data_IF_007093149301
#
_entry.id   IF_007093149301
#
_cell.length_a   1.000
_cell.length_b   1.000
_cell.length_c   1.000
_cell.angle_alpha   90.00
_cell.angle_beta   90.00
_cell.angle_gamma   90.00
#
_symmetry.space_group_name_H-M   'P 1'
#
loop_
_entity.id
_entity.type
_entity.pdbx_description
1 polymer ?
#
# COMPACT_ATOMS: atom_id res chain seq x y z
N UNK A 1 38.00 -8.15 -36.89
CA UNK A 1 39.10 -7.54 -35.96
C UNK A 1 38.84 -5.98 -35.59
N UNK A 2 39.06 -5.41 -36.63
CA UNK A 2 38.59 -3.57 -36.52
C UNK A 2 37.30 -2.79 -36.21
N UNK A 3 36.03 -3.58 -36.79
CA UNK A 3 35.06 -3.72 -36.25
C UNK A 3 34.55 -3.76 -34.35
N UNK A 4 35.46 -4.66 -33.96
CA UNK A 4 34.93 -5.21 -32.71
C UNK A 4 35.42 -4.32 -31.87
N UNK A 5 36.94 -3.58 -32.55
CA UNK A 5 37.76 -3.16 -31.90
C UNK A 5 36.98 -1.06 -31.68
N UNK A 6 36.66 -1.39 -32.59
CA UNK A 6 35.83 0.35 -32.32
C UNK A 6 34.80 0.33 -31.65
N UNK A 7 34.08 -0.59 -32.01
CA UNK A 7 33.13 -1.38 -31.12
C UNK A 7 33.52 -0.75 -29.29
N UNK A 8 34.43 -1.84 -29.07
CA UNK A 8 34.88 -1.70 -28.10
C UNK A 8 34.91 -0.03 -27.28
N UNK A 9 36.05 0.33 -28.48
CA UNK A 9 36.65 2.03 -27.46
C UNK A 9 35.15 2.95 -27.61
N UNK A 10 34.22 2.54 -28.45
CA UNK A 10 32.68 3.39 -27.90
C UNK A 10 32.09 3.29 -27.03
N UNK A 11 31.83 1.82 -26.77
CA UNK A 11 31.39 1.22 -25.36
C UNK A 11 32.39 1.97 -24.03
N UNK A 12 34.03 1.90 -24.21
CA UNK A 12 34.05 2.16 -23.51
C UNK A 12 34.57 3.80 -22.86
N UNK A 13 34.46 4.73 -24.00
CA UNK A 13 34.33 5.87 -23.95
C UNK A 13 33.07 6.54 -23.92
N UNK A 14 32.01 6.39 -24.30
CA UNK A 14 30.75 7.21 -24.13
C UNK A 14 29.83 6.16 -23.67
N UNK A 15 29.40 4.61 -23.96
CA UNK A 15 28.43 4.01 -23.53
C UNK A 15 28.34 3.93 -21.77
N UNK A 16 29.72 3.56 -21.29
CA UNK A 16 29.83 3.13 -19.62
C UNK A 16 30.06 4.26 -19.08
N UNK A 17 30.74 5.57 -19.40
CA UNK A 17 30.75 6.27 -18.20
C UNK A 17 29.16 7.11 -18.58
N UNK A 18 28.31 7.16 -19.65
CA UNK A 18 26.56 7.40 -19.18
C UNK A 18 25.88 6.10 -18.67
N UNK A 19 26.00 5.12 -18.79
CA UNK A 19 25.22 4.13 -18.16
C UNK A 19 25.69 4.24 -16.40
N UNK A 20 26.96 4.39 -16.14
CA UNK A 20 27.64 4.32 -14.88
C UNK A 20 26.81 6.19 -14.20
N UNK A 21 27.13 6.94 -14.76
CA UNK A 21 26.18 8.15 -14.48
C UNK A 21 25.17 8.09 -13.88
N UNK A 22 23.96 7.62 -14.56
CA UNK A 22 22.70 7.39 -14.78
C UNK A 22 22.37 6.04 -13.91
N UNK A 23 23.43 5.17 -13.16
CA UNK A 23 23.40 3.99 -12.20
C UNK A 23 23.15 4.71 -10.77
N UNK A 24 24.18 5.56 -10.73
CA UNK A 24 24.90 6.39 -9.57
C UNK A 24 23.14 7.17 -9.12
N UNK A 25 22.92 8.05 -10.37
CA UNK A 25 21.57 8.27 -10.28
C UNK A 25 20.45 7.74 -9.38
N UNK A 26 20.18 6.20 -10.25
CA UNK A 26 19.14 6.09 -9.58
C UNK A 26 19.29 5.41 -8.13
N UNK A 27 20.61 4.74 -8.25
CA UNK A 27 21.01 4.85 -6.71
C UNK A 27 20.19 5.78 -5.49
N UNK A 28 21.24 7.16 -5.96
CA UNK A 28 20.74 7.83 -5.13
C UNK A 28 19.12 8.25 -4.88
N UNK A 29 18.16 8.46 -6.20
CA UNK A 29 16.75 8.13 -6.20
C UNK A 29 15.97 7.33 -5.43
N UNK A 30 17.09 6.10 -5.24
CA UNK A 30 16.21 4.63 -4.17
C UNK A 30 16.47 4.74 -2.57
N UNK A 31 17.54 6.13 -2.21
CA UNK A 31 17.85 6.18 -1.20
C UNK A 31 19.48 5.01 -0.73
N UNK A 32 19.34 4.63 -1.50
CA UNK A 32 20.67 3.81 -1.46
C UNK A 32 21.78 4.09 -1.41
N UNK A 33 22.09 5.74 -1.00
CA UNK A 33 23.66 6.20 -1.39
C UNK A 33 24.85 5.67 0.08
N UNK A 34 24.41 4.90 0.56
CA UNK A 34 25.44 4.12 1.45
C UNK A 34 25.96 2.91 1.14
N UNK A 35 25.29 2.28 -0.31
CA UNK A 35 25.67 1.30 -1.12
C UNK A 35 26.78 1.93 -2.16
N UNK A 36 27.80 1.58 -1.67
CA UNK A 36 29.32 2.41 -2.58
C UNK A 36 29.67 1.12 -3.67
N UNK A 37 28.47 0.97 -4.54
CA UNK A 37 28.86 -0.10 -5.96
C UNK A 37 28.89 1.06 -7.40
N UNK A 38 29.17 0.84 -8.14
CA UNK A 38 29.53 1.11 -9.58
C UNK A 38 29.33 0.06 -11.12
N UNK A 39 28.72 0.55 -11.69
CA UNK A 39 28.57 -0.63 -12.91
C UNK A 39 30.06 -0.01 -13.81
N UNK A 40 30.46 -1.32 -13.83
CA UNK A 40 31.69 -1.43 -14.86
C UNK A 40 31.24 -2.89 -15.83
N UNK A 41 32.23 -2.67 -16.95
CA UNK A 41 32.18 -3.43 -18.43
C UNK A 41 32.69 -4.72 -17.67
N UNK A 42 32.13 -5.59 -18.01
CA UNK A 42 33.16 -7.28 -17.92
C UNK A 42 33.47 -7.95 -18.82
N UNK A 43 33.33 -7.35 -19.29
CA UNK A 43 33.81 -8.03 -21.92
C UNK A 43 32.46 -7.64 -22.75
N UNK A 44 32.15 -8.78 -23.37
CA UNK A 44 31.36 -8.63 -24.46
C UNK A 44 31.08 -9.86 -24.86
N UNK A 45 29.66 -10.11 -25.70
CA UNK A 45 29.68 -11.53 -26.01
C UNK A 45 28.79 -11.28 -27.28
N UNK A 46 28.67 -12.09 -28.12
CA UNK A 46 27.82 -11.69 -29.65
C UNK A 46 27.81 -10.53 -30.27
N UNK A 47 29.03 -9.18 -29.83
CA UNK A 47 29.04 -8.25 -30.38
C UNK A 47 28.26 -7.20 -29.16
N UNK A 48 27.71 -7.40 -27.94
CA UNK A 48 26.63 -7.03 -27.36
C UNK A 48 27.84 -6.48 -25.70
N UNK A 49 28.27 -5.50 -25.22
CA UNK A 49 29.04 -5.54 -24.53
C UNK A 49 28.27 -5.30 -23.15
N UNK A 50 28.56 -6.21 -22.43
CA UNK A 50 28.26 -6.48 -21.10
C UNK A 50 28.96 -6.24 -19.88
N UNK A 51 27.99 -6.03 -18.49
CA UNK A 51 28.16 -4.90 -17.32
C UNK A 51 27.72 -5.40 -16.52
N UNK A 52 28.78 -5.62 -15.21
CA UNK A 52 28.37 -6.31 -13.77
C UNK A 52 28.31 -5.02 -12.75
N UNK A 53 27.75 -5.15 -11.58
CA UNK A 53 27.96 -4.58 -10.79
C UNK A 53 28.75 -4.43 -9.76
N UNK A 54 29.93 -3.73 -8.99
CA UNK A 54 30.91 -3.95 -8.36
C UNK A 54 31.21 -3.34 -7.53
N UNK A 55 31.75 -3.80 -5.89
CA UNK A 55 31.95 -2.74 -4.96
C UNK A 55 33.03 -1.34 -5.27
N UNK A 56 32.87 -0.56 -4.69
CA UNK A 56 33.99 0.55 -4.89
C UNK A 56 35.49 -0.14 -4.64
N UNK A 57 35.16 -0.38 -2.70
CA UNK A 57 36.29 -0.54 -1.78
C UNK A 57 36.70 -1.78 -1.81
N UNK A 58 35.80 -2.54 -2.45
CA UNK A 58 36.53 -4.13 -2.63
C UNK A 58 35.90 -4.48 -3.77
N UNK A 59 36.87 -4.41 -4.73
CA UNK A 59 36.66 -4.47 -6.25
C UNK A 59 36.25 -6.40 -6.69
N UNK A 60 37.49 -6.80 -6.03
CA UNK A 60 37.07 -8.25 -6.32
C UNK A 60 36.83 -9.24 -5.36
N UNK A 61 35.70 -8.96 -4.47
CA UNK A 61 34.80 -9.24 -3.62
C UNK A 61 32.96 -9.59 -4.41
N UNK A 62 32.57 -10.26 -3.90
CA UNK A 62 31.27 -10.36 -4.71
C UNK A 62 30.52 -9.67 -4.03
N UNK A 63 29.71 -9.02 -4.85
CA UNK A 63 28.35 -8.09 -4.29
C UNK A 63 27.51 -8.92 -3.41
N UNK A 64 27.25 -9.87 -4.18
CA UNK A 64 25.95 -10.75 -3.27
C UNK A 64 26.26 -11.35 -1.91
N UNK A 65 27.29 -11.22 -1.73
CA UNK A 65 28.69 -12.12 -0.36
C UNK A 65 28.34 -10.70 0.59
N UNK A 66 28.73 -9.52 0.55
CA UNK A 66 28.97 -8.61 1.25
C UNK A 66 27.30 -7.76 1.35
N UNK A 67 26.53 -7.28 0.40
CA UNK A 67 25.11 -6.39 0.46
C UNK A 67 24.45 -7.22 1.74
N UNK A 68 23.62 -6.64 2.43
CA UNK A 68 22.60 -7.40 2.82
C UNK A 68 21.24 -7.62 1.54
N UNK A 69 20.25 -8.20 1.96
CA UNK A 69 19.26 -8.98 0.95
C UNK A 69 18.09 -7.47 0.29
N UNK A 70 17.98 -5.97 0.98
CA UNK A 70 17.37 -5.29 1.04
C UNK A 70 18.77 -4.61 -0.06
N UNK A 71 19.51 -4.13 0.01
CA UNK A 71 20.99 -3.43 -0.26
C UNK A 71 20.65 -4.14 -1.89
N UNK A 72 21.02 -5.65 -1.68
CA UNK A 72 20.45 -6.40 -3.00
C UNK A 72 20.05 -5.87 -4.21
N UNK A 73 18.47 -5.65 -3.02
CA UNK A 73 17.02 -5.26 -4.14
C UNK A 73 16.91 -4.11 -4.69
N UNK A 74 17.83 -2.99 -3.71
CA UNK A 74 18.17 -1.60 -4.38
C UNK A 74 18.68 -1.76 -5.63
N UNK A 75 20.10 -2.37 -5.70
CA UNK A 75 20.94 -2.07 -6.58
C UNK A 75 20.67 -2.95 -7.29
N UNK A 76 19.77 -3.83 -7.81
CA UNK A 76 19.11 -4.99 -8.76
C UNK A 76 18.30 -3.98 -9.67
N UNK A 77 16.97 -3.10 -8.85
CA UNK A 77 16.15 -2.05 -9.41
C UNK A 77 17.07 -0.98 -9.95
N UNK A 78 17.79 -0.68 -9.63
CA UNK A 78 18.59 0.82 -9.79
C UNK A 78 19.60 -0.01 -11.40
N UNK A 79 20.18 -0.68 -11.25
CA UNK A 79 20.35 -1.58 -12.54
C UNK A 79 19.76 -1.46 -13.47
N UNK A 80 18.68 -1.82 -13.19
CA UNK A 80 17.03 -2.43 -14.03
C UNK A 80 16.67 -0.89 -14.54
N UNK A 81 16.69 -0.08 -13.89
CA UNK A 81 16.24 1.07 -13.93
C UNK A 81 16.59 2.26 -14.98
N UNK A 82 18.34 1.60 -15.03
CA UNK A 82 19.33 2.16 -15.90
C UNK A 82 19.24 1.67 -17.29
N UNK A 83 18.75 0.28 -17.35
CA UNK A 83 18.90 -0.30 -18.67
C UNK A 83 17.77 0.17 -19.53
N UNK A 84 16.75 0.41 -18.80
CA UNK A 84 15.31 1.33 -19.20
C UNK A 84 15.29 2.63 -19.78
N UNK A 85 16.35 3.34 -18.88
CA UNK A 85 16.54 4.57 -19.67
C UNK A 85 17.18 4.59 -21.03
N UNK A 86 17.90 3.41 -20.93
CA UNK A 86 19.13 3.37 -22.64
C UNK A 86 17.85 2.80 -23.55
N UNK A 87 16.89 2.40 -23.44
CA UNK A 87 16.23 1.25 -23.81
C UNK A 87 15.23 2.34 -24.68
N UNK A 88 15.20 2.43 -25.84
CA UNK A 88 14.34 2.86 -26.89
C UNK A 88 12.72 3.05 -26.76
N UNK A 89 12.30 1.79 -26.54
CA UNK A 89 10.91 1.77 -26.40
C UNK A 89 10.02 1.75 -25.00
N UNK A 90 8.79 1.91 -24.49
CA UNK A 90 7.71 2.43 -23.66
C UNK A 90 7.31 0.71 -23.05
N UNK A 91 7.34 0.13 -23.10
CA UNK A 91 6.71 -1.19 -22.93
C UNK A 91 6.73 -0.89 -21.69
N UNK A 92 5.38 -1.51 -21.13
CA UNK A 92 4.70 -1.67 -19.99
C UNK A 92 5.82 -2.52 -19.27
N UNK A 93 6.09 -2.00 -17.52
CA UNK A 93 6.87 -2.82 -16.63
C UNK A 93 5.84 -3.61 -15.56
N UNK A 94 6.35 -4.55 -15.34
CA UNK A 94 5.82 -5.40 -14.20
C UNK A 94 6.89 -5.34 -13.39
N UNK A 95 5.93 -5.70 -11.88
CA UNK A 95 6.86 -5.67 -10.92
C UNK A 95 6.25 -6.64 -10.10
N UNK A 96 6.78 -8.00 -9.54
CA UNK A 96 5.86 -8.65 -8.64
C UNK A 96 7.64 -8.70 -7.10
N UNK A 97 6.30 -7.90 -6.32
CA UNK A 97 6.67 -7.69 -4.97
C UNK A 97 8.26 -7.33 -5.13
N UNK A 98 8.34 -5.99 -5.13
CA UNK A 98 9.86 -5.03 -5.57
C UNK A 98 10.45 -4.72 -3.90
N UNK A 99 9.56 -4.77 -3.21
CA UNK A 99 10.10 -4.36 -1.56
C UNK A 99 9.88 -5.61 -0.85
N UNK A 100 10.15 -6.58 -1.07
CA UNK A 100 10.52 -8.26 -0.12
C UNK A 100 12.00 -7.26 0.64
N UNK A 101 11.81 -7.71 1.87
CA UNK A 101 13.10 -7.45 2.33
C UNK A 101 13.44 -6.25 2.53
N UNK A 102 12.57 -5.41 1.91
CA UNK A 102 13.33 -3.43 2.05
C UNK A 102 12.66 -2.74 3.58
N UNK A 103 13.66 -2.42 4.41
CA UNK A 103 13.22 -1.54 5.42
C UNK A 103 11.75 -0.55 4.80
N UNK A 104 11.21 0.28 5.77
CA UNK A 104 10.38 1.39 5.54
C UNK A 104 10.62 2.40 4.34
N UNK A 105 11.83 3.18 5.06
CA UNK A 105 12.63 3.86 4.38
C UNK A 105 12.73 3.49 2.80
N UNK A 106 13.42 2.49 2.25
CA UNK A 106 13.38 2.60 1.17
C UNK A 106 12.21 1.95 0.41
N UNK A 107 11.48 1.27 0.56
CA UNK A 107 10.08 1.11 0.50
C UNK A 107 9.27 2.04 -0.12
N UNK A 108 9.04 3.46 0.54
CA UNK A 108 8.60 4.46 -0.02
C UNK A 108 9.60 5.28 -1.20
N UNK A 109 10.73 5.16 -0.87
CA UNK A 109 11.24 5.77 -2.24
C UNK A 109 11.17 5.05 -3.79
N UNK A 110 11.36 3.52 -2.99
CA UNK A 110 10.60 2.71 -4.35
C UNK A 110 9.53 3.22 -4.75
N UNK A 111 8.38 3.02 -4.33
CA UNK A 111 6.80 3.73 -4.28
C UNK A 111 7.31 4.65 -5.21
N UNK A 112 7.90 5.86 -4.69
CA UNK A 112 8.22 7.22 -5.33
C UNK A 112 8.78 7.27 -6.70
N UNK A 113 10.06 6.14 -6.98
CA UNK A 113 10.58 5.81 -7.98
C UNK A 113 9.22 5.30 -9.05
N UNK A 114 8.61 3.90 -8.76
CA UNK A 114 7.67 3.21 -9.64
C UNK A 114 7.02 4.68 -9.78
N UNK A 115 6.32 5.33 -9.15
CA UNK A 115 5.03 6.45 -9.79
C UNK A 115 5.59 7.57 -10.75
N UNK A 116 6.87 7.72 -10.53
CA UNK A 116 7.96 8.82 -11.45
C UNK A 116 8.13 7.96 -13.01
N UNK A 117 8.37 6.89 -12.93
CA UNK A 117 8.43 5.99 -13.95
C UNK A 117 7.10 5.55 -14.54
N UNK A 118 5.83 5.68 -14.07
CA UNK A 118 4.71 5.77 -14.71
C UNK A 118 4.44 6.99 -15.46
N UNK A 119 5.20 8.07 -15.90
CA UNK A 119 5.18 9.31 -16.52
C UNK A 119 5.42 8.61 -17.76
N UNK A 120 5.93 7.87 -18.12
CA UNK A 120 6.97 7.51 -19.37
C UNK A 120 6.14 5.99 -20.20
N UNK A 121 5.76 5.30 -19.13
CA UNK A 121 4.99 3.71 -18.82
C UNK A 121 4.41 3.56 -18.65
N UNK A 122 3.42 2.84 -18.98
CA UNK A 122 2.62 1.82 -17.66
C UNK A 122 3.31 0.88 -16.37
N UNK A 123 2.94 0.81 -15.40
CA UNK A 123 3.45 0.47 -14.54
C UNK A 123 2.43 -0.56 -13.88
N UNK A 124 3.08 -1.81 -13.62
CA UNK A 124 1.49 -2.92 -12.75
C UNK A 124 2.84 -3.15 -12.13
N UNK A 125 2.02 -3.60 -10.75
CA UNK A 125 2.97 -3.94 -8.99
C UNK A 125 1.78 -5.13 -9.05
N UNK A 126 2.67 -5.50 -8.33
CA UNK A 126 1.96 -7.32 -7.78
C UNK A 126 2.46 -7.36 -6.48
N UNK A 127 1.68 -6.91 -5.35
CA UNK A 127 2.58 -6.92 -4.10
C UNK A 127 1.29 -7.53 -2.72
N UNK A 128 2.07 -8.17 -1.85
CA UNK A 128 1.07 -8.50 -0.81
C UNK A 128 1.41 -7.15 0.55
N UNK A 129 2.28 -6.54 0.13
CA UNK A 129 2.71 -5.16 1.09
C UNK A 129 1.49 -4.22 1.01
N UNK A 130 0.49 -4.45 1.96
CA UNK A 130 -0.56 -3.26 2.07
C UNK A 130 0.32 -1.46 2.47
N UNK A 131 1.30 -1.53 3.11
CA UNK A 131 2.19 -0.71 3.28
C UNK A 131 2.69 0.13 2.20
N UNK A 132 2.97 -0.49 1.46
CA UNK A 132 3.94 0.01 0.24
C UNK A 132 2.88 0.15 -1.00
N UNK A 133 1.56 -0.15 -0.79
CA UNK A 133 0.22 -0.29 -1.81
C UNK A 133 -0.33 1.37 -1.36
N UNK A 134 -0.18 1.43 -0.01
CA UNK A 134 -0.73 2.72 0.38
C UNK A 134 0.40 3.98 0.24
N UNK A 135 1.81 3.66 0.11
CA UNK A 135 3.11 4.83 -0.28
C UNK A 135 2.55 4.96 -1.99
N UNK A 136 2.64 3.96 -2.80
CA UNK A 136 2.55 3.97 -4.10
C UNK A 136 1.39 5.25 -4.74
N UNK A 137 -0.15 4.83 -3.93
CA UNK A 137 -1.05 5.12 -3.59
C UNK A 137 -0.89 7.16 -3.48
N UNK A 138 0.18 7.31 -2.63
CA UNK A 138 -0.14 8.03 -1.83
C UNK A 138 0.80 9.41 -2.49
N UNK A 139 1.80 9.02 -3.11
CA UNK A 139 2.40 9.30 -4.36
C UNK A 139 1.96 9.57 -5.55
N UNK A 140 1.06 8.69 -5.96
CA UNK A 140 0.45 9.17 -6.89
C UNK A 140 -0.67 10.28 -7.10
N UNK A 141 -1.14 10.40 -6.22
CA UNK A 141 -2.43 11.03 -5.15
C UNK A 141 -1.57 12.72 -5.13
N UNK A 142 -0.64 12.74 -4.86
CA UNK A 142 0.56 14.04 -4.58
C UNK A 142 0.46 14.65 -6.04
N UNK A 143 0.99 13.84 -7.24
CA UNK A 143 1.20 13.94 -8.43
C UNK A 143 0.21 13.68 -9.46
N UNK A 144 -0.83 13.49 -9.02
CA UNK A 144 -2.39 13.65 -10.27
C UNK A 144 -2.33 12.54 -10.42
N UNK A 145 -1.90 11.19 -10.21
CA UNK A 145 -2.11 10.66 -11.53
C UNK A 145 -2.83 9.19 -10.95
N UNK A 146 -3.53 8.87 -11.80
CA UNK A 146 -4.53 7.99 -12.10
C UNK A 146 -3.66 6.17 -11.21
N UNK A 147 -4.39 5.28 -10.25
CA UNK A 147 -4.00 4.18 -10.22
C UNK A 147 -5.63 3.47 -9.76
N UNK A 148 -4.97 2.49 -10.68
CA UNK A 148 -6.12 1.24 -10.30
C UNK A 148 -6.11 0.30 -9.55
N UNK A 149 -6.62 0.00 -8.56
CA UNK A 149 -6.33 -0.93 -7.78
C UNK A 149 -7.35 -1.98 -7.72
N UNK A 150 -6.59 -3.42 -7.79
CA UNK A 150 -7.05 -4.94 -7.96
C UNK A 150 -6.74 -5.40 -6.61
N UNK A 151 -7.77 -6.08 -6.10
CA UNK A 151 -7.31 -7.23 -4.93
C UNK A 151 -7.39 -8.92 -5.82
N UNK A 152 -6.24 -9.61 -5.24
CA UNK A 152 -6.49 -11.05 -6.35
C UNK A 152 -6.52 -11.66 -4.52
N UNK A 153 -7.38 -12.45 -4.43
CA UNK A 153 -7.88 -13.15 -3.61
C UNK A 153 -7.60 -14.86 -3.78
N UNK A 154 -7.69 -15.61 -2.49
CA UNK A 154 -7.97 -17.22 -2.69
C UNK A 154 -9.05 -17.44 -2.33
N UNK A 155 -9.97 -18.09 -3.17
CA UNK A 155 -11.59 -18.74 -2.96
C UNK A 155 -11.74 -20.09 -2.47
N UNK A 156 -13.20 -20.79 -2.67
CA UNK A 156 -13.26 -22.24 -2.33
C UNK A 156 -12.35 -22.50 -3.88
N UNK A 157 -13.01 -22.19 -4.67
CA UNK A 157 -12.20 -22.02 -6.03
C UNK A 157 -11.06 -21.89 -6.76
N UNK A 158 -9.91 -22.23 -5.41
CA UNK A 158 -8.70 -21.50 -6.26
C UNK A 158 -8.26 -20.35 -5.94
N UNK A 159 -7.61 -20.41 -6.39
CA UNK A 159 -6.23 -18.36 -6.21
C UNK A 159 -6.84 -17.39 -7.48
N UNK A 160 -6.78 -16.29 -7.26
CA UNK A 160 -6.76 -15.76 -8.63
C UNK A 160 -8.44 -15.01 -8.43
N UNK A 161 -9.04 -15.13 -7.75
CA UNK A 161 -10.34 -14.41 -8.02
C UNK A 161 -10.01 -12.73 -7.48
N UNK A 162 -10.73 -12.01 -8.41
CA UNK A 162 -10.73 -10.46 -8.72
C UNK A 162 -11.40 -9.84 -8.06
N UNK A 163 -11.54 -8.53 -7.76
CA UNK A 163 -11.98 -7.85 -7.05
C UNK A 163 -11.59 -6.79 -7.19
N UNK A 164 -12.53 -5.16 -6.89
CA UNK A 164 -11.60 -4.19 -7.83
C UNK A 164 -11.69 -3.35 -6.07
N UNK A 165 -10.73 -2.51 -6.01
CA UNK A 165 -10.17 -1.70 -5.21
C UNK A 165 -9.65 -2.68 -4.13
N UNK A 166 -9.00 -1.76 -2.76
CA UNK A 166 -8.71 -2.93 -1.74
C UNK A 166 -9.24 -3.68 -0.84
N UNK A 167 -8.49 -4.00 -0.42
CA UNK A 167 -8.55 -5.73 0.57
C UNK A 167 -9.64 -5.01 1.73
N UNK A 168 -10.64 -5.59 2.66
CA UNK A 168 -10.94 -4.44 4.02
C UNK A 168 -10.35 -4.17 4.63
N UNK A 169 -9.17 -4.41 4.64
CA UNK A 169 -7.79 -3.45 5.49
C UNK A 169 -7.44 -2.35 5.44
N UNK A 170 -7.13 -2.40 4.23
CA UNK A 170 -6.93 -0.83 3.81
C UNK A 170 -7.96 -0.07 2.81
N UNK A 171 -9.48 -0.31 3.12
CA UNK A 171 -9.98 0.43 3.04
C UNK A 171 -10.13 1.38 3.64
N UNK A 172 -10.53 2.82 3.10
CA UNK A 172 -10.64 3.98 3.73
C UNK A 172 -12.21 3.84 4.62
N UNK A 173 -12.52 4.82 5.75
CA UNK A 173 -13.52 4.54 6.41
C UNK A 173 -14.53 4.43 5.49
N UNK A 174 -14.81 5.73 4.69
CA UNK A 174 -16.05 6.06 3.82
C UNK A 174 -16.31 4.53 2.91
N UNK A 175 -15.56 3.60 2.36
CA UNK A 175 -15.29 2.62 1.55
C UNK A 175 -15.76 1.93 2.18
N UNK A 176 -15.53 1.89 3.44
CA UNK A 176 -16.04 0.81 4.54
C UNK A 176 -17.79 1.04 4.83
N UNK A 177 -18.21 2.27 5.12
CA UNK A 177 -19.34 2.54 5.22
C UNK A 177 -20.34 2.16 3.71
N UNK A 178 -19.60 2.82 2.67
CA UNK A 178 -20.52 1.93 1.67
C UNK A 178 -20.91 0.72 1.67
N UNK A 179 -19.81 -0.64 1.59
CA UNK A 179 -19.72 -1.48 1.84
C UNK A 179 -20.51 -2.24 2.86
N UNK A 180 -20.75 -1.36 4.11
CA UNK A 180 -21.51 -2.04 5.24
C UNK A 180 -23.31 -1.66 4.88
N UNK A 181 -23.14 -0.47 4.28
CA UNK A 181 -25.06 -0.01 3.79
C UNK A 181 -25.51 -1.04 2.75
N UNK A 182 -24.39 -1.74 1.77
CA UNK A 182 -24.85 -2.62 0.84
C UNK A 182 -25.10 -4.08 1.92
N UNK A 183 -24.02 -4.48 2.48
CA UNK A 183 -24.18 -5.59 3.05
C UNK A 183 -25.53 -5.68 4.22
N UNK A 184 -25.68 -4.38 4.94
CA UNK A 184 -26.88 -4.21 5.87
C UNK A 184 -28.15 -4.14 5.01
N UNK A 185 -28.53 -3.73 3.71
CA UNK A 185 -29.60 -4.27 2.89
C UNK A 185 -29.89 -5.79 2.22
N UNK A 186 -28.46 -6.39 2.29
CA UNK A 186 -28.85 -7.31 1.53
C UNK A 186 -28.93 -8.25 3.35
N UNK A 187 -28.31 -7.79 4.53
CA UNK A 187 -28.91 -9.18 5.58
C UNK A 187 -30.53 -8.08 5.90
N UNK A 188 -31.35 -7.38 5.66
CA UNK A 188 -32.61 -6.40 5.61
C UNK A 188 -33.36 -7.89 5.12
N UNK A 189 -32.78 -8.18 3.61
CA UNK A 189 -33.65 -8.73 3.03
C UNK A 189 -33.99 -10.63 3.42
N UNK A 190 -32.67 -10.93 3.94
CA UNK A 190 -32.70 -12.43 5.04
C UNK A 190 -33.93 -12.27 6.21
N UNK A 191 -33.99 -11.02 6.87
CA UNK A 191 -35.06 -11.09 8.11
C UNK A 191 -36.63 -10.75 7.32
N UNK A 192 -36.89 -9.95 6.01
CA UNK A 192 -38.01 -9.59 5.57
C UNK A 192 -38.61 -11.01 5.31
N UNK A 193 -37.38 -12.07 5.01
CA UNK A 193 -37.79 -13.20 4.18
C UNK A 193 -37.96 -14.32 5.16
N UNK A 194 -38.29 -14.09 6.58
CA UNK A 194 -38.18 -14.76 7.83
C UNK A 194 -37.01 -15.87 8.01
N UNK A 195 -35.87 -15.30 7.18
CA UNK A 195 -34.32 -16.16 7.51
C UNK A 195 -33.49 -15.96 8.89
N UNK A 196 -34.15 -16.00 10.06
CA UNK A 196 -33.96 -15.35 10.87
C UNK A 196 -32.37 -16.03 11.56
N UNK A 197 -31.88 -17.62 11.18
CA UNK A 197 -30.56 -18.00 11.53
C UNK A 197 -29.82 -17.20 10.47
N UNK A 198 -29.74 -17.38 9.19
CA UNK A 198 -28.85 -16.63 8.33
C UNK A 198 -28.53 -14.77 8.88
N UNK A 199 -29.88 -14.09 9.42
CA UNK A 199 -30.18 -12.92 9.81
C UNK A 199 -28.70 -12.47 10.27
N UNK A 200 -29.19 -13.75 11.47
CA UNK A 200 -28.31 -13.56 12.90
C UNK A 200 -27.07 -13.73 12.92
N UNK A 201 -26.52 -14.75 11.83
CA UNK A 201 -24.73 -14.53 11.66
C UNK A 201 -24.54 -13.63 10.27
N UNK A 202 -25.16 -13.21 9.60
CA UNK A 202 -24.68 -11.24 9.14
C UNK A 202 -24.83 -10.75 10.05
N UNK A 203 -25.69 -10.32 11.01
CA UNK A 203 -25.38 -9.43 11.77
C UNK A 203 -24.26 -9.14 12.65
N UNK A 204 -23.95 -10.32 12.88
CA UNK A 204 -22.93 -10.71 13.97
C UNK A 204 -21.49 -10.13 12.85
N UNK A 205 -21.50 -10.27 11.50
CA UNK A 205 -19.77 -9.96 11.14
C UNK A 205 -20.25 -8.80 10.76
N UNK A 206 -21.51 -8.25 10.36
CA UNK A 206 -21.53 -6.81 10.29
C UNK A 206 -21.20 -5.88 11.52
N UNK A 207 -21.25 -6.28 12.33
CA UNK A 207 -21.02 -5.91 13.72
C UNK A 207 -19.66 -5.89 14.12
N UNK A 208 -18.99 -6.90 13.38
CA UNK A 208 -17.88 -7.00 13.58
C UNK A 208 -16.68 -6.43 12.88
N UNK A 209 -17.27 -5.85 11.24
CA UNK A 209 -16.76 -5.10 10.35
C UNK A 209 -16.99 -3.50 10.87
N UNK A 210 -18.11 -3.22 11.21
CA UNK A 210 -18.45 -2.02 11.88
C UNK A 210 -17.77 -1.40 13.05
N UNK A 211 -17.43 -2.37 14.31
CA UNK A 211 -16.20 -2.36 15.14
C UNK A 211 -15.34 -1.92 14.57
N UNK A 212 -14.70 -2.79 13.53
CA UNK A 212 -13.15 -2.86 12.95
C UNK A 212 -13.51 -1.44 11.76
N UNK A 213 -14.43 -0.83 11.38
CA UNK A 213 -14.25 0.39 10.98
C UNK A 213 -14.50 2.00 12.00
N UNK A 214 -15.00 1.69 13.41
CA UNK A 214 -15.06 2.54 14.21
C UNK A 214 -13.13 2.45 14.78
N UNK A 215 -12.88 1.92 14.92
CA UNK A 215 -11.04 1.58 15.10
C UNK A 215 -10.26 2.43 14.33
N UNK A 216 -11.04 2.30 12.69
CA UNK A 216 -10.09 2.51 11.42
C UNK A 216 -10.51 4.05 11.67
N UNK A 217 -11.65 4.61 12.12
CA UNK A 217 -11.83 5.88 12.13
C UNK A 217 -11.07 6.86 13.35
N UNK A 218 -11.06 6.02 14.21
CA UNK A 218 -9.71 6.86 15.13
C UNK A 218 -8.51 7.51 14.22
N UNK A 219 -7.74 6.40 13.65
CA UNK A 219 -6.51 6.44 12.78
C UNK A 219 -6.59 7.72 12.03
N UNK A 220 -7.58 7.35 11.22
CA UNK A 220 -8.26 8.02 9.76
C UNK A 220 -8.43 9.65 10.01
N UNK A 221 -9.67 9.75 10.77
CA UNK A 221 -10.16 10.64 11.39
C UNK A 221 -10.19 11.43 12.52
N UNK A 222 -10.11 10.96 14.01
CA UNK A 222 -9.59 11.37 14.92
C UNK A 222 -8.36 12.25 15.43
N UNK A 223 -7.96 10.73 14.91
CA UNK A 223 -5.92 11.36 14.72
C UNK A 223 -5.67 12.08 13.43
N UNK A 224 -6.28 12.37 12.42
CA UNK A 224 -6.15 12.43 11.18
C UNK A 224 -4.73 12.18 10.51
N UNK A 225 -4.78 10.18 10.63
CA UNK A 225 -2.97 9.86 10.29
C UNK A 225 -2.44 10.38 10.75
N UNK A 226 -2.15 11.28 11.76
CA UNK A 226 -0.97 11.68 12.89
C UNK A 226 0.14 10.34 13.23
N UNK A 227 -0.53 9.37 13.55
CA UNK A 227 -0.18 8.26 14.20
C UNK A 227 -1.62 7.02 13.44
N UNK A 228 -0.47 5.98 12.44
CA UNK A 228 -1.00 4.97 11.97
C UNK A 228 -0.62 3.47 12.23
N UNK A 229 -0.88 2.74 12.45
CA UNK A 229 -0.46 1.46 13.22
C UNK A 229 0.92 0.85 12.33
N UNK A 230 0.66 1.42 10.74
CA UNK A 230 1.35 0.58 10.29
C UNK A 230 2.79 1.06 9.33
N UNK A 231 2.83 2.13 10.27
CA UNK A 231 3.94 3.86 10.15
C UNK A 231 4.72 3.43 11.33
N UNK A 232 6.52 3.53 11.12
CA UNK A 232 7.18 3.65 12.31
C UNK A 232 7.43 5.00 12.40
N UNK A 233 6.73 6.00 12.08
CA UNK A 233 6.91 7.98 12.02
C UNK A 233 5.46 8.25 12.06
N UNK A 234 5.58 9.19 13.01
CA UNK A 234 4.61 10.26 13.68
C UNK A 234 4.55 11.54 12.02
N UNK A 235 3.24 11.79 11.70
CA UNK A 235 3.00 12.49 10.63
C UNK A 235 2.78 13.70 11.37
N UNK A 236 3.42 14.56 11.71
CA UNK A 236 3.28 15.96 12.74
C UNK A 236 2.79 16.62 12.02
N UNK A 237 2.81 16.85 10.45
CA UNK A 237 2.25 18.14 9.64
C UNK A 237 0.11 18.40 9.80
N UNK A 238 -0.05 17.04 10.27
CA UNK A 238 -1.72 17.46 10.41
C UNK A 238 -2.02 17.16 12.24
N UNK A 239 -0.90 17.56 12.72
CA UNK A 239 -1.10 17.56 13.94
C UNK A 239 -2.08 18.29 14.78
N UNK A 240 -1.99 19.83 13.87
CA UNK A 240 -2.87 20.56 14.47
C UNK A 240 -4.90 20.36 14.24
N UNK A 241 -5.04 19.83 13.29
CA UNK A 241 -6.28 19.22 13.11
C UNK A 241 -6.67 18.40 14.09
N UNK A 242 -6.05 17.47 14.77
CA UNK A 242 -6.07 16.69 15.69
C UNK A 242 -6.72 17.68 17.03
N UNK A 243 -6.75 18.97 17.42
CA UNK A 243 -7.41 19.77 18.43
C UNK A 243 -9.14 20.08 18.05
N UNK A 244 -9.36 19.50 16.65
CA UNK A 244 -10.77 19.28 16.53
C UNK A 244 -12.16 18.41 17.11
N UNK A 245 -10.85 17.67 17.54
CA UNK A 245 -11.80 16.32 18.55
C UNK A 245 -12.04 16.71 20.08
N UNK A 246 -13.47 16.76 20.16
CA UNK A 246 -14.05 16.99 21.06
C UNK A 246 -14.19 15.90 22.22
N UNK A 247 -14.96 16.40 23.32
CA UNK A 247 -15.36 15.37 24.44
C UNK A 247 -17.15 15.15 23.92
N UNK A 248 -18.02 15.31 23.32
CA UNK A 248 -19.04 14.74 22.47
C UNK A 248 -18.48 14.06 21.63
N UNK A 249 -17.21 13.83 20.74
CA UNK A 249 -16.58 12.80 19.67
C UNK A 249 -16.31 11.68 20.33
N UNK A 250 -15.73 11.59 21.65
CA UNK A 250 -14.96 11.19 22.12
C UNK A 250 -16.30 9.92 22.99
N UNK A 251 -16.94 10.48 23.26
CA UNK A 251 -18.46 9.69 24.03
C UNK A 251 -19.15 9.12 22.63
N UNK A 252 -18.94 9.83 21.49
CA UNK A 252 -20.12 8.98 20.57
C UNK A 252 -19.05 7.75 19.80
N UNK A 253 -17.87 7.70 19.84
CA UNK A 253 -16.89 7.16 19.57
C UNK A 253 -17.51 5.85 20.60
N UNK A 254 -17.15 5.84 21.87
CA UNK A 254 -16.82 4.79 23.08
C UNK A 254 -18.43 4.52 22.81
N UNK A 255 -19.54 5.21 22.80
CA UNK A 255 -21.09 4.31 22.79
C UNK A 255 -20.88 3.56 21.51
N UNK A 256 -20.72 4.14 19.97
CA UNK A 256 -20.92 3.00 18.97
C UNK A 256 -19.90 1.75 18.90
N UNK A 257 -18.46 2.03 19.46
CA UNK A 257 -17.59 0.99 19.55
C UNK A 257 -18.15 -0.38 20.55
N UNK A 258 -18.54 0.21 21.96
CA UNK A 258 -19.44 -0.88 22.86
C UNK A 258 -20.64 -1.56 22.68
N UNK A 259 -21.08 -1.00 21.96
CA UNK A 259 -22.71 -1.20 21.70
C UNK A 259 -22.38 -2.13 20.55
N UNK A 260 -21.08 -2.25 19.39
CA UNK A 260 -20.64 -3.54 18.49
C UNK A 260 -19.81 -4.33 19.04
N UNK A 261 -19.35 -4.08 20.29
CA UNK A 261 -18.25 -5.13 21.58
C UNK A 261 -19.71 -5.48 21.88
N UNK A 262 -20.64 -5.28 22.83
CA UNK A 262 -21.45 -6.14 23.24
C UNK A 262 -22.67 -7.09 22.43
N UNK A 263 -22.48 -6.64 21.12
CA UNK A 263 -23.23 -7.07 20.21
C UNK A 263 -22.75 -8.91 19.64
N UNK A 264 -21.21 -8.40 19.25
CA UNK A 264 -20.16 -9.50 18.84
C UNK A 264 -19.76 -10.83 19.64
N UNK A 265 -19.69 -10.06 21.25
CA UNK A 265 -19.41 -10.92 22.42
C UNK A 265 -20.75 -11.61 22.66
N UNK A 266 -21.94 -11.29 22.76
CA UNK A 266 -23.50 -12.08 23.25
C UNK A 266 -23.52 -13.08 21.95
N UNK A 267 -22.74 -13.24 20.74
CA UNK A 267 -23.14 -14.36 19.64
C UNK A 267 -22.16 -15.39 20.34
N UNK A 268 -20.83 -15.13 20.97
CA UNK A 268 -20.66 -16.38 22.34
C UNK A 268 -21.21 -17.66 22.53
N UNK A 269 -20.68 -18.85 21.83
CA UNK A 269 -21.76 -19.89 22.68
C UNK A 269 -21.95 -19.89 23.88
N UNK A 270 -20.50 -19.63 24.65
CA UNK A 270 -20.25 -19.74 26.29
C UNK A 270 -20.63 -18.84 26.80
N UNK A 271 -21.50 -17.76 26.66
CA UNK A 271 -22.13 -17.32 27.30
C UNK A 271 -23.56 -17.00 28.01
N UNK A 272 -24.73 -18.54 26.92
CA UNK A 272 -25.29 -18.93 27.81
C UNK A 272 -26.58 -17.77 27.46
N UNK A 273 -26.42 -17.06 26.91
CA UNK A 273 -27.41 -15.85 26.32
C UNK A 273 -27.74 -15.51 25.32
N UNK A 274 -28.72 -16.17 24.67
CA UNK A 274 -29.32 -16.19 23.26
C UNK A 274 -29.97 -15.21 23.22
N UNK A 275 -29.12 -13.53 23.16
CA UNK A 275 -29.76 -12.62 22.76
C UNK A 275 -30.39 -12.47 21.28
N UNK A 276 -31.65 -12.25 21.02
CA UNK A 276 -32.08 -11.75 19.58
C UNK A 276 -31.06 -11.48 18.80
N UNK A 277 -30.99 -11.07 17.82
CA UNK A 277 -30.24 -10.29 17.18
C UNK A 277 -30.77 -8.93 17.19
N UNK A 278 -30.21 -7.42 16.74
CA UNK A 278 -30.83 -6.91 16.23
C UNK A 278 -31.40 -6.16 14.98
N UNK A 279 -32.86 -5.54 15.20
CA UNK A 279 -33.52 -5.32 14.55
C UNK A 279 -32.44 -4.86 12.91
N UNK A 280 -32.91 -4.82 12.33
CA UNK A 280 -32.33 -4.52 10.74
C UNK A 280 -32.15 -2.72 11.07
N UNK A 281 -33.35 -1.84 11.26
CA UNK A 281 -33.35 -0.36 11.91
C UNK A 281 -32.15 -0.18 12.72
N UNK A 282 -31.92 -0.92 13.56
CA UNK A 282 -30.41 -0.06 14.92
C UNK A 282 -29.46 -0.54 14.34
N UNK A 283 -28.61 -1.75 13.29
CA UNK A 283 -27.83 -1.63 12.04
C UNK A 283 -27.78 -0.77 11.46
N UNK A 284 -28.67 -0.16 10.72
CA UNK A 284 -28.62 1.30 10.14
C UNK A 284 -28.22 2.49 10.98
N UNK A 285 -28.85 2.78 11.75
CA UNK A 285 -28.70 3.72 12.68
C UNK A 285 -27.38 3.96 13.35
N UNK A 286 -26.76 2.42 13.75
CA UNK A 286 -25.53 2.21 14.04
C UNK A 286 -24.34 2.51 12.87
N UNK A 287 -24.90 2.11 11.84
CA UNK A 287 -23.96 3.01 10.42
C UNK A 287 -23.98 4.00 9.91
N UNK A 288 -24.88 4.81 10.11
CA UNK A 288 -25.83 6.46 10.49
C UNK A 288 -24.90 7.20 11.09
N UNK A 289 -24.47 6.32 12.62
CA UNK A 289 -24.09 7.30 13.88
C UNK A 289 -22.42 7.10 13.44
N UNK A 290 -21.82 6.27 12.77
CA UNK A 290 -20.27 6.09 12.36
C UNK A 290 -19.96 7.24 11.15
N UNK A 291 -20.58 7.06 10.23
CA UNK A 291 -21.06 8.35 8.82
C UNK A 291 -21.41 9.27 9.28
N UNK A 292 -22.02 10.08 10.47
CA UNK A 292 -22.20 11.24 10.74
C UNK A 292 -21.07 11.43 12.08
N UNK A 293 -20.55 11.01 13.22
CA UNK A 293 -19.76 11.28 13.38
C UNK A 293 -18.37 11.37 12.40
N UNK A 294 -18.25 11.19 11.34
CA UNK A 294 -16.76 10.68 10.74
C UNK A 294 -16.96 12.38 9.95
N UNK A 295 -18.15 12.52 9.15
CA UNK A 295 -18.56 13.63 8.24
C UNK A 295 -18.18 14.52 9.68
N UNK A 296 -19.07 15.01 10.42
CA UNK A 296 -18.88 16.00 11.57
C UNK A 296 -17.38 16.57 11.71
N UNK A 297 -16.87 15.68 12.43
CA UNK A 297 -15.28 15.71 12.72
C UNK A 297 -14.68 16.42 11.43
N UNK A 298 -15.05 15.61 10.21
CA UNK A 298 -13.58 16.37 9.25
C UNK A 298 -13.91 17.74 8.94
N UNK A 299 -15.44 17.85 9.22
CA UNK A 299 -15.80 19.27 8.58
C UNK A 299 -15.21 20.35 9.43
N UNK A 300 -15.15 20.38 10.69
CA UNK A 300 -14.62 20.79 12.03
C UNK A 300 -13.00 20.88 11.61
N UNK A 301 -12.46 19.55 11.29
CA UNK A 301 -10.55 19.53 10.71
C UNK A 301 -10.68 20.67 9.39
N UNK A 302 -10.95 20.61 8.49
CA UNK A 302 -11.43 21.46 7.33
C UNK A 302 -11.28 23.17 7.77
N UNK A 303 -11.67 23.10 8.81
CA UNK A 303 -12.03 24.94 9.05
C UNK A 303 -10.28 24.83 9.81
N UNK A 304 -9.78 24.04 10.46
CA UNK A 304 -8.25 24.26 10.87
C UNK A 304 -7.40 24.31 10.11
N UNK A 305 -6.65 25.33 9.40
CA UNK A 305 -5.73 25.53 8.95
C UNK A 305 -4.19 25.25 9.32
#
# INVERSE_FOLDING_TARGET
>A
NTITKMGNDIADTVITPRLRDRFQEEIVRLAASKVRVEIVRSGGKYGSPQYQVRLFAKPDAKVHEILSEGEKTCVALAAFMTELATAMHRSALVFDDPVSSLDHRWRGQVAKRLVEEAENRQVIVFTHDLVFVNDLNDHATKTGRAVRLTTLSRGAAGAGMVADGLPWKAQSVEDRIDKLEKAARAAKLLHDNNQEDEYAVEVAKLYNSLRATWERGLEDIAFVRVIQRHRDYINAKDLKKVSALTEADCDAFAAGFKKCCDIVDAHDPSSGRNAAPPPPTDLFEDIQALKDWAASLRDRQKKIA
#
